data_IF_973502758299
#
_entry.id   IF_973502758299
#
_cell.length_a   1.000
_cell.length_b   1.000
_cell.length_c   1.000
_cell.angle_alpha   90.00
_cell.angle_beta   90.00
_cell.angle_gamma   90.00
#
_symmetry.space_group_name_H-M   'P 1'
#
loop_
_entity.id
_entity.type
_entity.pdbx_description
1 polymer ?
#
# COMPACT_ATOMS: atom_id res chain seq x y z
N UNK A 1 -10.53 -3.75 6.04
CA UNK A 1 -9.28 -3.49 5.89
C UNK A 1 -8.25 -4.52 5.23
N UNK A 2 -7.12 -3.72 4.14
CA UNK A 2 -6.30 -4.86 4.07
C UNK A 2 -5.04 -4.62 4.29
N UNK A 3 -3.85 -5.43 4.26
CA UNK A 3 -2.64 -5.59 4.48
C UNK A 3 -1.65 -5.19 3.62
N UNK A 4 -0.85 -4.01 3.31
CA UNK A 4 0.16 -3.90 2.42
C UNK A 4 1.60 -4.05 2.68
N UNK A 5 2.49 -4.35 1.93
CA UNK A 5 3.76 -4.85 2.33
C UNK A 5 4.77 -3.56 1.41
N UNK A 6 5.29 -2.82 1.69
CA UNK A 6 6.31 -1.71 0.81
C UNK A 6 7.40 -2.35 1.63
N UNK A 7 8.21 -2.50 0.08
CA UNK A 7 9.52 -2.45 0.13
C UNK A 7 10.34 -1.02 0.13
N UNK A 8 11.09 -1.17 0.63
CA UNK A 8 11.55 0.41 1.00
C UNK A 8 13.40 0.75 0.03
N UNK A 9 13.35 1.59 -0.65
CA UNK A 9 14.95 1.97 -1.26
C UNK A 9 16.31 1.60 0.00
N UNK A 10 16.26 1.33 1.29
CA UNK A 10 17.31 0.94 2.14
C UNK A 10 17.50 0.01 2.33
N UNK A 11 16.31 -1.22 2.08
CA UNK A 11 16.08 -2.23 2.20
C UNK A 11 15.45 -3.15 2.90
N UNK A 12 14.58 -1.93 3.89
CA UNK A 12 13.60 -1.92 4.77
C UNK A 12 12.47 -2.99 4.38
N UNK A 13 11.59 -3.14 5.17
CA UNK A 13 10.27 -3.05 4.87
C UNK A 13 9.18 -2.98 5.96
N UNK A 14 7.83 -2.52 5.29
CA UNK A 14 7.13 -2.11 6.02
C UNK A 14 5.73 -3.09 5.59
N UNK A 15 5.24 -3.21 6.79
CA UNK A 15 3.81 -3.91 6.49
C UNK A 15 2.61 -3.28 7.38
N UNK A 16 1.52 -2.89 6.85
CA UNK A 16 0.82 -2.33 7.19
C UNK A 16 -0.49 -2.21 6.90
N UNK A 17 -1.45 -2.22 7.74
CA UNK A 17 -3.42 -2.39 7.82
C UNK A 17 -3.71 -1.36 7.50
N UNK A 18 -4.20 -1.33 6.49
CA UNK A 18 -4.77 0.29 6.18
C UNK A 18 -6.23 -0.46 5.15
N UNK A 19 -7.23 0.95 5.19
CA UNK A 19 -8.35 1.11 4.39
C UNK A 19 -7.83 0.92 2.79
N UNK A 20 -6.74 1.39 2.47
CA UNK A 20 -6.13 1.38 1.16
C UNK A 20 -4.77 2.07 1.35
N UNK A 21 -4.28 1.63 -0.03
CA UNK A 21 -2.79 2.19 -0.35
C UNK A 21 -2.65 2.84 -2.15
N UNK A 22 -2.09 3.92 -2.31
CA UNK A 22 -2.24 4.73 -3.22
C UNK A 22 -1.12 5.33 -3.68
N UNK A 23 -0.95 4.87 -5.21
CA UNK A 23 0.18 5.86 -5.47
C UNK A 23 -0.34 7.03 -6.15
N UNK A 24 0.21 8.20 -6.01
CA UNK A 24 -0.13 9.52 -6.52
C UNK A 24 0.69 10.22 -7.93
N UNK A 25 -0.34 10.57 -8.73
CA UNK A 25 0.18 11.02 -9.83
C UNK A 25 2.25 11.32 -9.78
N UNK A 26 2.56 12.18 -8.79
CA UNK A 26 3.95 12.54 -8.35
C UNK A 26 4.84 11.45 -8.02
N UNK A 27 4.19 10.22 -7.82
CA UNK A 27 4.56 9.12 -7.85
C UNK A 27 4.79 8.60 -6.11
N UNK A 28 4.48 9.17 -5.27
CA UNK A 28 3.69 9.20 -3.53
C UNK A 28 3.30 8.16 -3.69
N UNK A 29 3.86 7.44 -2.53
CA UNK A 29 2.63 6.33 -2.25
C UNK A 29 2.32 6.93 -0.45
N UNK A 30 0.68 6.55 -0.66
CA UNK A 30 0.10 7.26 0.37
C UNK A 30 -0.88 5.88 1.24
N UNK A 31 -0.67 5.61 2.37
CA UNK A 31 -1.17 4.31 3.19
C UNK A 31 -2.71 5.21 4.15
N UNK A 32 -3.54 4.86 3.78
CA UNK A 32 -4.82 5.50 4.60
C UNK A 32 -5.33 4.75 4.74
N UNK A 33 -6.52 5.08 5.53
CA UNK A 33 -7.23 4.27 6.53
C UNK A 33 -8.63 5.37 6.72
N UNK A 34 -9.95 4.61 6.92
CA UNK A 34 -11.11 5.62 7.66
C UNK A 34 -11.28 5.58 8.91
N UNK A 35 -11.29 6.84 9.35
CA UNK A 35 -11.56 6.85 10.84
C UNK A 35 -13.27 6.31 11.29
N UNK A 36 -13.35 6.56 12.39
CA UNK A 36 -14.60 6.52 13.06
C UNK A 36 -16.19 6.82 12.60
N UNK A 37 -15.81 7.82 12.03
CA UNK A 37 -16.87 9.08 10.32
C UNK A 37 -16.89 8.58 9.75
N UNK A 38 -16.13 7.89 8.89
CA UNK A 38 -16.32 7.50 7.49
C UNK A 38 -15.34 8.48 6.40
N UNK A 39 -14.21 9.11 7.24
CA UNK A 39 -13.62 9.90 6.79
C UNK A 39 -12.00 9.35 6.16
N UNK A 40 -11.69 9.91 5.15
CA UNK A 40 -10.60 9.12 4.92
C UNK A 40 -9.15 10.01 5.56
N UNK A 41 -7.91 9.16 6.34
CA UNK A 41 -7.15 9.86 7.14
C UNK A 41 -5.55 9.01 6.37
N UNK A 42 -5.14 9.77 6.53
CA UNK A 42 -3.65 9.56 5.83
C UNK A 42 -2.56 9.22 7.16
N UNK A 43 -2.48 7.90 7.16
CA UNK A 43 -2.02 6.97 8.17
C UNK A 43 0.13 7.24 7.80
N UNK A 44 0.21 6.84 6.81
CA UNK A 44 2.15 7.36 6.21
C UNK A 44 1.70 7.69 4.97
N UNK A 45 2.81 8.82 4.48
CA UNK A 45 3.40 9.47 3.39
C UNK A 45 4.83 8.73 3.07
N UNK A 46 5.05 8.22 1.66
CA UNK A 46 6.01 7.82 1.55
C UNK A 46 7.01 8.61 0.22
N UNK A 47 8.04 9.25 0.12
CA UNK A 47 8.11 9.95 -1.25
C UNK A 47 8.45 8.91 -2.28
N UNK A 48 8.41 9.42 -3.81
CA UNK A 48 8.22 8.80 -4.96
C UNK A 48 9.88 7.75 -4.92
N UNK A 49 10.69 8.51 -4.60
CA UNK A 49 12.31 7.76 -4.48
C UNK A 49 12.30 6.67 -2.66
N UNK A 50 11.46 6.80 -2.08
CA UNK A 50 11.90 6.13 -0.86
C UNK A 50 10.74 4.78 -1.12
N UNK A 51 10.04 4.01 -2.00
CA UNK A 51 9.44 3.02 -2.32
C UNK A 51 9.89 2.08 -3.23
N UNK A 52 10.40 1.23 -3.39
CA UNK A 52 10.41 0.56 -4.46
C UNK A 52 9.36 -0.64 -5.00
N UNK A 53 9.04 -0.78 -3.90
CA UNK A 53 8.31 -2.28 -4.68
C UNK A 53 6.67 -1.73 -3.54
N UNK A 54 5.52 -2.04 -3.85
CA UNK A 54 3.98 -2.30 -2.99
C UNK A 54 3.55 -3.34 -3.57
N UNK A 55 3.08 -4.26 -2.18
CA UNK A 55 2.14 -5.58 -2.71
C UNK A 55 0.86 -5.74 -1.37
N UNK A 56 -0.38 -6.08 -2.54
CA UNK A 56 -1.43 -5.81 -1.28
C UNK A 56 -1.45 -7.56 -0.76
N UNK A 57 -2.03 -8.16 0.46
CA UNK A 57 -1.86 -8.96 0.56
C UNK A 57 -3.54 -9.33 0.24
N UNK A 58 -3.81 -11.12 -0.81
CA UNK A 58 -4.79 -11.20 -1.17
C UNK A 58 -4.84 -12.74 -0.84
N UNK A 59 -6.09 -13.25 -1.31
CA UNK A 59 -6.30 -15.06 -1.38
C UNK A 59 -5.32 -15.42 -2.64
N UNK A 60 -4.96 -16.45 -2.08
CA UNK A 60 -4.64 -17.53 -2.50
C UNK A 60 -5.76 -18.65 -2.74
N UNK A 61 -5.03 -19.36 -4.33
CA UNK A 61 -6.33 -20.85 -4.75
C UNK A 61 -6.51 -21.75 -3.27
N UNK A 62 -5.51 -22.17 -2.79
CA UNK A 62 -4.84 -22.72 -1.77
C UNK A 62 -5.85 -22.42 0.09
N UNK A 63 -6.51 -21.58 -0.20
CA UNK A 63 -6.77 -20.92 0.87
C UNK A 63 -5.42 -19.92 1.99
N UNK A 64 -4.23 -20.28 1.23
CA UNK A 64 -3.05 -19.35 1.67
C UNK A 64 -3.18 -18.03 1.47
N UNK A 65 -2.54 -17.59 2.25
CA UNK A 65 -2.33 -15.47 1.51
C UNK A 65 -1.18 -15.48 0.57
N UNK A 66 -1.51 -14.74 -0.30
CA UNK A 66 -0.41 -14.68 -0.92
C UNK A 66 -0.13 -12.86 -1.26
N UNK A 67 0.94 -12.12 -1.83
CA UNK A 67 1.34 -10.88 -2.15
C UNK A 67 1.02 -10.48 -3.55
N UNK A 68 -0.02 -9.69 -4.05
CA UNK A 68 -0.42 -9.10 -4.94
C UNK A 68 0.58 -8.21 -5.92
N UNK A 69 1.62 -7.73 -6.68
CA UNK A 69 1.83 -6.64 -6.98
C UNK A 69 1.20 -5.46 -7.45
N UNK A 70 1.46 -4.08 -6.74
CA UNK A 70 0.67 -3.27 -7.42
C UNK A 70 1.76 -2.55 -8.03
N UNK A 71 1.14 -1.57 -9.33
CA UNK A 71 2.26 -1.17 -10.75
C UNK A 71 2.82 -0.71 -9.84
N UNK A 72 3.94 -0.78 -10.75
CA UNK A 72 5.24 0.49 -10.27
C UNK A 72 5.60 1.50 -11.30
N UNK A 73 4.39 2.25 -11.82
CA UNK A 73 4.24 2.92 -12.51
C UNK A 73 2.20 3.53 -12.85
N UNK A 74 2.42 5.05 -12.76
CA UNK A 74 1.14 5.55 -13.12
C UNK A 74 0.34 5.29 -11.92
N UNK A 75 -0.73 6.72 -11.35
CA UNK A 75 -1.33 6.63 -10.46
C UNK A 75 -2.26 5.34 -10.03
N UNK A 76 -2.60 4.84 -9.02
CA UNK A 76 -3.49 3.32 -8.69
C UNK A 76 -3.82 3.73 -7.28
N UNK A 77 -5.10 3.22 -7.00
CA UNK A 77 -5.28 3.19 -5.62
C UNK A 77 -5.74 1.18 -5.70
N UNK A 78 -5.38 0.88 -4.13
CA UNK A 78 -6.07 -0.72 -3.79
C UNK A 78 -6.50 -0.68 -2.57
N UNK A 79 -7.52 -1.26 -2.30
CA UNK A 79 -8.48 -1.54 -1.61
C UNK A 79 -8.29 -2.77 -0.51
#
# INVERSE_FOLDING_TARGET
>A
MAVFKLQLTDGGERLVEAGRAGRTADGQIVIEDTDSLGVWDCLEEYPADRVRAVWRRGPAESGIYTWIPQPSEGSWWSY
#
